data_IF_374143530701
#
_entry.id   IF_374143530701
#
_cell.length_a   1.000
_cell.length_b   1.000
_cell.length_c   1.000
_cell.angle_alpha   90.00
_cell.angle_beta   90.00
_cell.angle_gamma   90.00
#
_symmetry.space_group_name_H-M   'P 1'
#
loop_
_entity.id
_entity.type
_entity.pdbx_description
1 polymer ?
#
# COMPACT_ATOMS: atom_id res chain seq x y z
N UNK A 1 -1.15 -2.51 -11.35
CA UNK A 1 0.19 -1.61 -11.06
C UNK A 1 0.54 -0.11 -10.74
N UNK A 2 1.27 0.49 -10.67
CA UNK A 2 1.33 2.08 -10.46
C UNK A 2 2.61 2.26 -10.91
N UNK A 3 2.60 3.86 -11.33
CA UNK A 3 4.19 4.42 -11.25
C UNK A 3 4.63 5.02 -9.94
N UNK A 4 6.06 5.02 -9.56
CA UNK A 4 6.33 6.27 -8.57
C UNK A 4 7.03 7.48 -8.96
N UNK A 5 7.67 8.21 -8.24
CA UNK A 5 8.07 9.48 -8.39
C UNK A 5 9.48 9.31 -8.57
N UNK A 6 10.16 8.49 -8.84
CA UNK A 6 11.22 7.92 -9.62
C UNK A 6 10.70 7.68 -11.21
N UNK A 7 11.19 8.12 -12.35
CA UNK A 7 10.99 7.83 -13.41
C UNK A 7 11.71 6.60 -13.70
N UNK A 8 10.69 6.02 -14.96
CA UNK A 8 10.71 4.27 -15.50
C UNK A 8 10.76 3.24 -14.51
N UNK A 9 10.49 4.13 -12.69
CA UNK A 9 9.60 2.70 -12.08
C UNK A 9 8.68 2.40 -11.85
N UNK A 10 8.69 1.20 -12.02
CA UNK A 10 7.02 0.70 -11.93
C UNK A 10 6.79 -0.47 -10.74
N UNK A 11 5.68 -0.28 -10.39
CA UNK A 11 5.34 -1.43 -9.52
C UNK A 11 4.28 -2.53 -9.65
N UNK A 12 4.71 -3.86 -9.78
CA UNK A 12 2.96 -4.61 -9.70
C UNK A 12 3.18 -5.16 -8.47
N UNK A 13 1.76 -5.52 -8.24
CA UNK A 13 1.24 -6.17 -6.91
C UNK A 13 0.53 -6.64 -7.07
N UNK A 14 0.32 -8.05 -6.17
CA UNK A 14 -1.04 -8.67 -6.31
C UNK A 14 -1.18 -9.86 -4.79
N UNK A 15 -2.14 -11.64 -5.52
CA UNK A 15 -1.94 -12.07 -5.00
C UNK A 15 -0.98 -12.61 -4.65
N UNK A 16 -1.12 -12.81 -2.77
CA UNK A 16 -0.52 -13.30 -1.67
C UNK A 16 1.04 -12.55 -1.23
N UNK A 17 0.47 -11.43 -1.29
CA UNK A 17 1.50 -10.46 -0.88
C UNK A 17 2.56 -10.38 -2.42
N UNK A 18 2.74 -10.77 -3.03
CA UNK A 18 3.59 -10.62 -4.09
C UNK A 18 3.26 -8.97 -4.42
N UNK A 19 4.96 -8.34 -4.49
CA UNK A 19 5.16 -7.43 -5.02
C UNK A 19 6.61 -7.34 -5.50
N UNK A 20 6.55 -6.71 -6.70
CA UNK A 20 7.73 -6.46 -7.65
C UNK A 20 8.22 -4.85 -8.11
N UNK A 21 9.04 -4.42 -8.18
CA UNK A 21 9.83 -3.35 -8.73
C UNK A 21 10.69 -3.36 -9.61
N UNK A 22 10.51 -2.69 -11.14
CA UNK A 22 10.80 -2.50 -12.03
C UNK A 22 11.99 -1.15 -12.41
N UNK A 23 12.66 -0.91 -12.46
CA UNK A 23 13.51 0.30 -12.61
C UNK A 23 13.77 0.65 -14.27
N UNK A 24 13.01 -0.08 -15.02
CA UNK A 24 13.51 0.01 -16.88
C UNK A 24 11.75 -0.38 -17.68
N UNK A 25 11.40 0.61 -17.18
CA UNK A 25 9.43 0.00 -18.03
C UNK A 25 9.12 -1.40 -17.41
N UNK A 26 9.41 -1.97 -17.19
CA UNK A 26 8.82 -3.50 -16.87
C UNK A 26 9.35 -4.15 -17.27
N UNK A 27 10.79 -4.10 -18.35
CA UNK A 27 11.81 -5.16 -19.16
C UNK A 27 12.10 -5.79 -17.63
N UNK A 28 12.74 -5.75 -16.74
CA UNK A 28 13.00 -7.00 -15.76
C UNK A 28 12.49 -6.12 -14.27
N UNK A 29 12.25 -7.28 -13.60
CA UNK A 29 11.67 -6.79 -11.86
C UNK A 29 12.33 -7.78 -11.12
N UNK A 30 12.37 -7.06 -9.91
CA UNK A 30 12.58 -7.48 -8.85
C UNK A 30 11.80 -7.48 -7.65
N UNK A 31 11.49 -8.73 -6.97
CA UNK A 31 11.05 -9.32 -5.78
C UNK A 31 11.25 -8.31 -4.64
N UNK A 32 10.44 -7.37 -4.01
CA UNK A 32 10.31 -6.71 -3.08
C UNK A 32 9.77 -7.20 -1.96
N UNK A 33 10.39 -7.89 -1.05
CA UNK A 33 9.68 -8.33 0.33
C UNK A 33 9.17 -7.82 1.43
N UNK A 34 7.46 -7.91 1.41
CA UNK A 34 6.77 -7.09 2.82
C UNK A 34 7.15 -8.28 3.88
N UNK A 35 7.38 -7.64 4.76
CA UNK A 35 7.53 -8.36 6.20
C UNK A 35 6.58 -7.55 7.26
N UNK A 36 5.64 -8.16 7.52
CA UNK A 36 4.45 -8.15 8.28
C UNK A 36 5.15 -8.20 9.71
N UNK A 37 4.46 -7.95 10.81
CA UNK A 37 4.51 -7.90 12.16
C UNK A 37 4.67 -10.05 12.57
N UNK A 38 3.89 -10.90 11.57
CA UNK A 38 4.39 -12.21 11.66
C UNK A 38 4.86 -13.01 10.65
N UNK A 39 5.50 -12.19 9.84
CA UNK A 39 6.80 -12.88 9.03
C UNK A 39 6.46 -12.25 7.57
N UNK A 40 7.02 -12.92 6.51
CA UNK A 40 5.87 -12.17 5.27
C UNK A 40 4.74 -12.19 4.98
N UNK A 41 4.04 -10.93 4.37
CA UNK A 41 2.79 -10.76 4.13
C UNK A 41 2.05 -11.64 3.29
N UNK A 42 0.99 -12.34 3.54
CA UNK A 42 0.67 -13.52 2.66
C UNK A 42 -1.06 -13.37 2.05
N UNK A 43 -1.52 -11.73 2.47
CA UNK A 43 -3.04 -11.00 2.08
C UNK A 43 -2.59 -10.67 0.47
N UNK A 44 -3.61 -10.71 -0.05
CA UNK A 44 -3.73 -10.48 -1.51
C UNK A 44 -3.49 -8.56 -1.65
N UNK A 45 -3.07 -7.94 -2.54
CA UNK A 45 -3.16 -6.65 -2.72
C UNK A 45 -4.10 -6.18 -3.81
N UNK A 46 -4.85 -5.14 -3.20
CA UNK A 46 -5.67 -5.00 -4.75
C UNK A 46 -5.95 -3.47 -5.06
N UNK A 47 -5.49 -2.52 -4.43
CA UNK A 47 -5.43 -1.37 -4.83
C UNK A 47 -4.16 -0.07 -4.56
N UNK A 48 -3.49 0.59 -5.06
CA UNK A 48 -2.34 1.46 -4.71
C UNK A 48 -3.32 2.82 -5.09
N UNK A 49 -1.93 3.78 -4.19
CA UNK A 49 -1.74 5.37 -4.69
C UNK A 49 -0.42 6.04 -4.36
N UNK A 50 -0.09 6.76 -5.31
CA UNK A 50 1.03 7.72 -5.08
C UNK A 50 0.50 9.26 -5.03
N UNK A 51 1.27 9.12 -3.52
CA UNK A 51 0.68 10.31 -2.67
C UNK A 51 1.52 11.45 -3.00
N UNK A 52 0.65 13.16 -3.18
CA UNK A 52 1.74 14.28 -3.64
C UNK A 52 3.12 14.50 -3.08
N UNK A 53 3.12 13.58 -1.77
CA UNK A 53 4.64 13.71 -1.11
C UNK A 53 5.48 12.91 -1.63
N UNK A 54 4.89 11.87 -2.56
CA UNK A 54 5.98 10.95 -3.19
C UNK A 54 5.71 9.86 -2.78
N UNK A 55 4.79 9.36 -1.28
CA UNK A 55 4.37 8.11 -0.77
C UNK A 55 3.53 7.30 -1.61
N UNK A 56 4.13 5.82 -1.48
CA UNK A 56 3.25 4.92 -2.20
C UNK A 56 2.40 4.17 -1.48
N UNK A 57 1.46 4.15 -1.01
CA UNK A 57 0.19 3.04 -0.67
C UNK A 57 0.02 2.13 -1.18
N UNK A 58 -0.20 1.05 -0.78
CA UNK A 58 -0.47 -0.07 -1.15
C UNK A 58 -1.73 -0.89 0.01
N UNK A 59 -2.42 -1.64 -0.55
CA UNK A 59 -3.67 -1.95 0.46
C UNK A 59 -4.40 -3.36 -0.31
N UNK A 60 -4.75 -4.08 0.62
CA UNK A 60 -5.60 -5.19 0.12
C UNK A 60 -6.11 -6.22 1.12
N UNK A 61 -6.10 -7.27 1.29
CA UNK A 61 -7.21 -8.37 1.92
C UNK A 61 -6.83 -8.04 3.28
N UNK A 62 -7.72 -8.71 4.56
CA UNK A 62 -6.86 -8.51 5.43
C UNK A 62 -7.00 -7.27 6.43
N UNK A 63 -7.12 -6.28 5.78
CA UNK A 63 -6.98 -4.97 6.14
C UNK A 63 -5.29 -4.51 6.41
N UNK A 64 -4.53 -5.15 5.80
CA UNK A 64 -3.52 -4.49 5.05
C UNK A 64 -3.12 -2.99 4.38
N UNK A 65 -2.20 -2.44 4.60
CA UNK A 65 -1.87 -1.19 4.76
C UNK A 65 -0.26 -1.06 4.34
N UNK A 66 0.30 -0.84 3.29
CA UNK A 66 1.65 -1.08 2.86
C UNK A 66 1.94 0.70 2.07
N UNK A 67 3.33 0.86 2.88
CA UNK A 67 3.88 2.31 2.88
C UNK A 67 5.35 2.11 2.49
N UNK A 68 5.41 2.98 1.07
CA UNK A 68 6.76 3.10 1.43
C UNK A 68 7.75 4.77 0.81
N UNK A 69 8.24 5.30 1.51
CA UNK A 69 8.60 6.73 0.92
C UNK A 69 9.39 6.49 0.53
N UNK A 70 10.32 5.89 -0.55
CA UNK A 70 11.65 5.57 -0.31
C UNK A 70 11.54 4.88 -2.17
N UNK A 71 10.18 5.26 -2.88
CA UNK A 71 10.45 4.83 -4.48
C UNK A 71 9.61 3.63 -4.37
N UNK A 72 9.61 2.59 -3.46
CA UNK A 72 9.20 1.15 -3.57
C UNK A 72 10.21 0.27 -3.66
N UNK A 73 11.13 1.00 -2.65
CA UNK A 73 12.18 0.24 -2.70
C UNK A 73 12.37 -0.47 -1.13
N UNK A 74 11.69 -0.25 -0.26
CA UNK A 74 10.81 -0.56 0.84
C UNK A 74 9.97 -0.40 1.76
N UNK A 75 8.99 -1.08 2.07
CA UNK A 75 7.39 -1.05 3.00
C UNK A 75 7.40 -1.31 4.21
N UNK A 76 6.56 -0.96 4.80
CA UNK A 76 6.28 -0.46 6.37
C UNK A 76 5.03 -1.47 5.68
N UNK A 77 4.60 -2.40 6.54
CA UNK A 77 3.40 -3.40 6.31
C UNK A 77 2.80 -2.70 8.08
N UNK A 78 1.22 -2.84 7.64
CA UNK A 78 0.57 -2.03 8.48
C UNK A 78 -0.91 -3.17 8.16
N UNK A 79 -1.15 -4.16 9.63
CA UNK A 79 -2.42 -5.31 9.46
C UNK A 79 -3.43 -4.81 10.45
N UNK A 80 -4.75 -4.28 10.14
CA UNK A 80 -6.05 -2.96 10.68
C UNK A 80 -6.56 -4.08 11.43
N UNK A 81 -6.29 -3.98 12.91
CA UNK A 81 -7.00 -5.07 13.59
C UNK A 81 -8.61 -5.58 13.66
N UNK A 82 -9.24 -4.59 12.58
CA UNK A 82 -10.89 -4.72 12.05
C UNK A 82 -10.49 -5.99 11.12
N UNK A 83 -9.20 -6.06 10.58
CA UNK A 83 -8.75 -6.90 9.21
C UNK A 83 -10.07 -6.72 8.08
N UNK A 84 -10.78 -5.57 7.78
CA UNK A 84 -11.74 -5.17 6.48
C UNK A 84 -10.94 -5.08 5.26
N UNK A 85 -11.48 -6.35 4.73
CA UNK A 85 -10.85 -6.24 3.08
C UNK A 85 -10.32 -4.34 2.57
N UNK A 86 -9.66 -3.92 2.31
CA UNK A 86 -9.46 -2.99 0.90
C UNK A 86 -9.61 -3.44 -0.51
N UNK A 87 -9.91 -2.17 -1.04
CA UNK A 87 -9.89 -2.82 -2.42
C UNK A 87 -9.51 -1.00 -3.27
N UNK A 88 -9.24 -0.22 -2.54
CA UNK A 88 -8.93 1.30 -2.69
C UNK A 88 -8.35 2.00 -1.88
N UNK A 89 -7.60 2.76 -2.04
CA UNK A 89 -6.98 4.03 -1.53
C UNK A 89 -6.69 5.23 -1.93
N UNK A 90 -6.69 6.36 -1.48
CA UNK A 90 -6.51 7.96 -2.08
C UNK A 90 -6.06 8.90 -1.01
N UNK A 91 -5.46 9.81 -1.04
CA UNK A 91 -5.42 11.03 -0.08
C UNK A 91 -6.33 11.68 0.34
N UNK A 92 -6.65 12.43 1.28
CA UNK A 92 -7.54 12.90 2.11
C UNK A 92 -7.35 14.49 2.08
N UNK A 93 -6.02 14.73 1.74
CA UNK A 93 -5.54 15.88 1.05
C UNK A 93 -5.24 16.42 2.68
N UNK A 94 -5.12 16.16 3.94
CA UNK A 94 -4.71 16.63 5.07
C UNK A 94 -3.55 15.79 5.55
N UNK A 95 -2.93 14.90 4.66
CA UNK A 95 -2.04 13.63 5.17
C UNK A 95 -2.41 12.78 5.52
N UNK A 96 -3.72 12.31 5.77
CA UNK A 96 -4.61 10.96 6.15
C UNK A 96 -4.91 10.47 4.47
N UNK A 97 -5.42 9.29 5.04
CA UNK A 97 -5.62 8.44 3.81
C UNK A 97 -7.28 8.15 3.90
N UNK A 98 -8.28 7.97 2.24
CA UNK A 98 -9.26 7.66 2.44
C UNK A 98 -9.29 6.10 1.64
N UNK A 99 -9.71 5.45 2.49
CA UNK A 99 -9.86 3.78 2.65
C UNK A 99 -10.85 3.32 2.53
N UNK A 100 -10.87 2.53 0.98
CA UNK A 100 -12.06 2.17 0.69
C UNK A 100 -12.28 0.39 0.40
N UNK A 101 -13.22 -0.30 0.73
CA UNK A 101 -13.28 -1.45 0.99
C UNK A 101 -14.46 -1.89 1.84
N UNK A 102 -14.66 -3.35 2.16
CA UNK A 102 -16.24 -3.79 2.57
C UNK A 102 -16.44 -2.97 3.68
N UNK A 103 -15.90 -2.42 4.23
CA UNK A 103 -16.61 -1.61 5.35
C UNK A 103 -16.81 -0.15 5.08
N UNK A 104 -17.13 0.34 4.15
CA UNK A 104 -17.57 1.57 3.36
C UNK A 104 -15.92 2.39 3.04
N UNK A 105 -16.30 3.59 3.15
CA UNK A 105 -15.24 4.91 3.23
C UNK A 105 -14.86 5.06 4.52
N UNK A 106 -13.34 5.14 4.63
CA UNK A 106 -13.02 5.17 5.98
C UNK A 106 -11.57 6.50 5.73
N UNK A 107 -11.77 7.39 6.81
CA UNK A 107 -10.87 8.18 7.13
C UNK A 107 -9.55 7.15 8.24
N UNK A 108 -8.56 7.41 7.66
CA UNK A 108 -7.19 6.92 8.37
C UNK A 108 -6.09 7.63 8.73
N UNK A 109 -5.07 7.11 9.27
CA UNK A 109 -3.60 8.30 9.57
C UNK A 109 -3.19 7.36 8.35
N UNK A 110 -1.67 8.55 8.17
CA UNK A 110 -0.66 7.88 6.68
C UNK A 110 -0.31 6.85 6.91
N UNK A 111 -0.32 5.60 8.06
CA UNK A 111 0.04 4.80 8.25
C UNK A 111 -1.43 3.64 8.25
N UNK A 112 -2.36 3.74 7.91
CA UNK A 112 -3.72 3.12 7.64
C UNK A 112 -4.32 3.02 9.18
N UNK A 113 -4.48 3.44 10.42
CA UNK A 113 -4.78 3.23 11.44
C UNK A 113 -5.81 3.96 11.13
N UNK A 114 -6.92 3.84 12.36
CA UNK A 114 -8.44 4.50 12.33
C UNK A 114 -8.24 5.74 13.41
N UNK A 115 -8.57 6.66 13.22
CA UNK A 115 -8.40 8.39 13.82
C UNK A 115 -8.72 7.78 15.07
N UNK A 116 -8.82 8.11 16.06
CA UNK A 116 -9.05 8.19 17.43
C UNK A 116 -10.28 9.04 17.27
N UNK A 117 -11.42 8.85 17.94
CA UNK A 117 -12.51 9.45 18.24
C UNK A 117 -12.61 10.09 19.32
N UNK A 118 -12.08 11.92 19.60
CA UNK A 118 -12.03 12.37 20.68
C UNK A 118 -13.81 12.46 20.94
#
# INVERSE_FOLDING_TARGET
MISTAQPQTLLVYGLRGNLYRSTDFGITWEQVQLNAARGALEFGLSGASLLDDGSLVVVGNGGSVVVSHDDGQTFSVFNRPDRISLSAVTAAGNGNLILVGQGGVRVATPAGAELEKQ
#
